data_IF_477703919608
#
_entry.id   IF_477703919608
#
_cell.length_a   1.000
_cell.length_b   1.000
_cell.length_c   1.000
_cell.angle_alpha   90.00
_cell.angle_beta   90.00
_cell.angle_gamma   90.00
#
_symmetry.space_group_name_H-M   'P 1'
#
loop_
_entity.id
_entity.type
_entity.pdbx_description
1 polymer ?
#
# COMPACT_ATOMS: atom_id res chain seq x y z
N UNK A 1 -9.60 0.14 -58.51
CA UNK A 1 -9.92 1.74 -59.29
C UNK A 1 -10.68 2.13 -57.95
N UNK A 2 -10.59 3.11 -56.92
CA UNK A 2 -10.95 4.02 -56.46
C UNK A 2 -12.70 3.73 -56.21
N UNK A 3 -13.34 3.89 -55.25
CA UNK A 3 -12.84 4.82 -54.03
C UNK A 3 -14.16 5.17 -53.47
N UNK A 4 -14.86 4.82 -52.01
CA UNK A 4 -15.51 5.48 -51.17
C UNK A 4 -14.89 6.31 -49.74
N UNK A 5 -14.60 7.00 -49.67
CA UNK A 5 -14.51 8.09 -48.43
C UNK A 5 -15.84 8.96 -47.80
N UNK A 6 -15.60 8.93 -46.65
CA UNK A 6 -16.44 10.10 -46.04
C UNK A 6 -17.38 9.14 -44.88
N UNK A 7 -16.55 9.74 -43.79
CA UNK A 7 -17.35 9.43 -42.29
C UNK A 7 -16.52 10.15 -41.45
N UNK A 8 -16.60 11.44 -41.40
CA UNK A 8 -16.51 11.94 -39.82
C UNK A 8 -15.52 12.14 -38.90
N UNK A 9 -15.13 12.92 -37.78
CA UNK A 9 -13.60 13.54 -37.65
C UNK A 9 -13.42 13.24 -36.18
N UNK A 10 -11.88 12.78 -36.11
CA UNK A 10 -11.08 12.88 -34.78
C UNK A 10 -11.54 14.59 -34.27
N UNK A 11 -12.01 14.42 -32.99
CA UNK A 11 -11.70 15.45 -32.42
C UNK A 11 -10.33 15.76 -31.95
N UNK A 12 -9.66 15.71 -32.64
CA UNK A 12 -7.98 16.76 -32.06
C UNK A 12 -8.55 17.37 -30.76
N UNK A 13 -7.39 17.01 -29.70
CA UNK A 13 -7.30 17.69 -28.62
C UNK A 13 -6.41 18.29 -29.13
N UNK A 14 -6.59 19.47 -28.62
CA UNK A 14 -5.46 20.65 -29.16
C UNK A 14 -4.59 20.78 -27.83
N UNK A 15 -3.51 20.82 -27.44
CA UNK A 15 -2.79 20.76 -26.56
C UNK A 15 -2.12 22.18 -26.33
N UNK A 16 -2.53 23.46 -25.90
CA UNK A 16 -2.27 24.21 -25.92
C UNK A 16 -0.37 24.35 -25.94
N UNK A 17 0.35 24.74 -26.77
CA UNK A 17 1.68 25.16 -26.92
C UNK A 17 2.66 24.63 -26.22
N UNK A 18 3.24 23.61 -27.21
CA UNK A 18 4.71 22.80 -26.37
C UNK A 18 5.96 23.63 -26.40
N UNK A 19 5.82 24.92 -26.75
CA UNK A 19 7.18 25.70 -26.93
C UNK A 19 7.42 26.29 -25.40
N UNK A 20 6.22 26.79 -24.81
CA UNK A 20 6.35 26.88 -23.30
C UNK A 20 6.76 26.32 -22.27
N UNK A 21 6.61 24.55 -22.54
CA UNK A 21 6.32 23.65 -21.53
C UNK A 21 7.83 23.25 -21.72
N UNK A 22 8.57 23.34 -23.24
CA UNK A 22 9.97 23.35 -22.96
C UNK A 22 11.32 24.07 -22.22
N UNK A 23 10.49 25.05 -22.62
CA UNK A 23 11.45 26.45 -21.97
C UNK A 23 11.35 26.11 -20.20
N UNK A 24 10.55 25.71 -19.77
CA UNK A 24 10.27 25.24 -18.11
C UNK A 24 11.13 23.91 -17.85
N UNK A 25 11.56 23.27 -18.61
CA UNK A 25 12.07 21.92 -18.77
C UNK A 25 13.72 22.33 -18.58
N UNK A 26 14.27 23.46 -20.01
CA UNK A 26 15.48 24.11 -19.45
C UNK A 26 16.14 24.86 -18.41
N UNK A 27 14.89 25.35 -17.69
CA UNK A 27 15.26 25.80 -16.36
C UNK A 27 15.14 24.74 -15.28
N UNK A 28 14.53 24.04 -15.28
CA UNK A 28 14.66 22.66 -13.99
C UNK A 28 16.51 21.72 -14.09
N UNK A 29 16.89 21.76 -15.59
CA UNK A 29 18.30 21.14 -15.98
C UNK A 29 19.42 22.43 -15.14
N UNK A 30 18.68 22.92 -14.22
CA UNK A 30 20.19 24.27 -14.10
C UNK A 30 19.81 24.30 -12.13
N UNK A 31 19.43 23.30 -11.59
CA UNK A 31 19.03 22.84 -10.49
C UNK A 31 20.39 22.72 -9.49
N UNK A 32 21.74 23.16 -9.25
CA UNK A 32 22.74 22.79 -8.92
C UNK A 32 23.23 22.11 -8.02
N UNK A 33 21.57 22.04 -6.99
CA UNK A 33 22.06 21.22 -5.86
C UNK A 33 20.59 20.40 -5.52
N UNK A 34 20.98 19.01 -4.67
CA UNK A 34 20.27 18.06 -4.18
C UNK A 34 19.51 18.42 -3.66
N UNK A 35 17.92 18.91 -3.78
CA UNK A 35 16.92 19.66 -2.97
C UNK A 35 16.00 18.05 -2.74
N UNK A 36 15.74 16.79 -3.21
CA UNK A 36 15.09 15.75 -3.23
C UNK A 36 15.41 15.34 -1.71
N UNK A 37 16.36 14.82 -0.96
CA UNK A 37 16.30 14.26 -0.15
C UNK A 37 16.46 14.97 0.79
N UNK A 38 16.85 16.49 1.20
CA UNK A 38 16.00 17.78 2.36
C UNK A 38 14.54 17.53 1.77
N UNK A 39 13.78 17.59 0.85
CA UNK A 39 12.33 17.53 0.82
C UNK A 39 12.06 16.41 1.36
N UNK A 40 12.44 15.16 1.09
CA UNK A 40 12.16 13.92 1.81
C UNK A 40 12.14 13.71 2.85
N UNK A 41 13.45 14.26 3.77
CA UNK A 41 13.36 14.68 4.90
C UNK A 41 12.87 15.72 6.03
N UNK A 42 12.41 16.46 4.89
CA UNK A 42 11.05 17.52 5.63
C UNK A 42 9.77 16.91 5.57
N UNK A 43 9.02 15.92 4.50
CA UNK A 43 8.04 15.70 4.55
C UNK A 43 8.19 14.11 5.70
N UNK A 44 9.39 13.31 5.80
CA UNK A 44 9.51 12.63 6.57
C UNK A 44 8.99 13.21 8.05
N UNK A 45 10.21 13.90 8.47
CA UNK A 45 10.42 14.86 9.98
C UNK A 45 8.81 15.20 10.21
N UNK A 46 8.21 15.77 9.65
CA UNK A 46 6.42 16.53 9.84
C UNK A 46 5.45 15.39 9.79
N UNK A 47 5.72 13.84 9.37
CA UNK A 47 4.56 13.10 9.43
C UNK A 47 5.11 11.41 9.70
N UNK A 48 6.13 11.70 10.96
CA UNK A 48 7.32 10.38 11.19
C UNK A 48 5.61 9.29 11.31
N UNK A 49 5.56 8.40 10.76
CA UNK A 49 5.27 6.74 10.83
C UNK A 49 3.86 7.31 10.80
N UNK A 50 3.32 8.15 10.26
CA UNK A 50 1.75 8.16 9.52
C UNK A 50 1.63 8.01 8.28
N UNK A 51 2.16 7.93 7.68
CA UNK A 51 2.40 7.70 6.16
C UNK A 51 3.10 6.61 5.71
N UNK A 52 2.70 5.76 4.63
CA UNK A 52 3.76 5.07 3.84
C UNK A 52 3.53 5.54 2.48
N UNK A 53 5.07 5.09 2.23
CA UNK A 53 5.02 5.40 0.20
C UNK A 53 5.35 4.60 -0.55
N UNK A 54 4.87 4.61 -1.78
CA UNK A 54 4.87 3.74 -3.12
C UNK A 54 5.56 4.04 -4.01
N UNK A 55 6.69 4.06 -4.45
CA UNK A 55 7.53 4.15 -6.05
C UNK A 55 6.49 3.47 -6.67
N UNK A 56 6.42 4.35 -8.27
CA UNK A 56 5.79 3.76 -9.28
C UNK A 56 5.76 4.65 -10.86
N UNK A 57 5.35 3.76 -11.75
CA UNK A 57 5.37 4.35 -13.20
C UNK A 57 4.33 5.60 -13.34
N UNK A 58 4.33 6.55 -14.06
CA UNK A 58 3.17 7.54 -14.29
C UNK A 58 2.51 6.46 -15.08
N UNK A 59 2.77 5.56 -15.98
CA UNK A 59 1.38 4.77 -15.97
C UNK A 59 0.60 3.88 -15.02
N UNK A 60 1.31 3.52 -13.91
CA UNK A 60 0.54 3.06 -12.93
C UNK A 60 -0.46 4.26 -12.07
N UNK A 61 0.44 5.58 -11.89
CA UNK A 61 0.13 6.15 -11.54
C UNK A 61 -1.90 6.66 -11.93
N UNK A 62 -1.72 6.83 -13.63
CA UNK A 62 -2.78 7.24 -14.39
C UNK A 62 -3.60 6.20 -14.08
N UNK A 63 -3.30 4.65 -13.97
CA UNK A 63 -4.55 3.82 -13.53
C UNK A 63 -4.74 3.46 -12.41
N UNK A 64 -4.11 4.16 -10.76
CA UNK A 64 -4.73 3.81 -10.25
C UNK A 64 -5.70 5.21 -9.71
N UNK A 65 -5.45 5.96 -10.45
CA UNK A 65 -6.25 7.85 -10.12
C UNK A 65 -7.39 7.49 -11.35
N UNK A 66 -7.62 6.38 -12.35
CA UNK A 66 -8.39 6.41 -13.09
C UNK A 66 -9.53 5.40 -12.34
N UNK A 67 -8.93 4.48 -11.27
CA UNK A 67 -10.03 3.76 -10.79
C UNK A 67 -10.18 4.11 -9.04
N UNK A 68 -11.49 3.33 -8.82
CA UNK A 68 -11.64 3.53 -7.02
C UNK A 68 -10.68 2.59 -6.45
N UNK A 69 -10.21 2.01 -6.39
CA UNK A 69 -9.73 0.64 -5.98
C UNK A 69 -8.09 0.69 -6.12
N UNK A 70 -6.80 0.48 -5.19
CA UNK A 70 -5.83 0.50 -5.95
C UNK A 70 -5.10 -0.42 -6.13
N UNK A 71 -5.59 -1.18 -6.87
CA UNK A 71 -5.14 -2.21 -8.27
C UNK A 71 -3.81 -2.03 -9.22
N UNK A 72 -3.07 -3.20 -9.52
CA UNK A 72 -2.32 -3.32 -10.26
C UNK A 72 -2.63 -3.15 -11.55
N UNK A 73 -1.62 -2.88 -12.73
CA UNK A 73 -2.31 -2.84 -14.41
C UNK A 73 -2.83 -3.96 -14.52
N UNK A 74 -3.85 -4.04 -15.03
CA UNK A 74 -4.31 -5.70 -16.04
C UNK A 74 -2.95 -5.88 -16.94
N UNK A 75 -2.45 -7.01 -16.94
CA UNK A 75 -1.59 -6.93 -18.09
C UNK A 75 -0.19 -8.10 -17.34
N UNK A 76 0.10 -7.82 -16.12
CA UNK A 76 0.89 -8.60 -15.30
C UNK A 76 0.52 -10.35 -14.93
N UNK A 77 0.64 -11.02 -15.18
CA UNK A 77 0.06 -12.47 -14.94
C UNK A 77 1.11 -12.43 -13.62
N UNK A 78 0.38 -12.23 -12.59
CA UNK A 78 0.86 -12.43 -10.77
C UNK A 78 0.02 -13.81 -10.62
N UNK A 79 0.79 -14.59 -9.93
CA UNK A 79 0.14 -15.71 -8.78
C UNK A 79 -0.70 -15.71 -7.79
N UNK A 80 -1.75 -16.06 -7.53
CA UNK A 80 -2.83 -15.53 -6.82
C UNK A 80 -2.53 -16.64 -5.05
N UNK A 81 -1.58 -16.31 -4.34
CA UNK A 81 -0.80 -16.73 -3.03
C UNK A 81 -0.94 -15.87 -1.56
N UNK A 82 -0.43 -16.25 -0.66
CA UNK A 82 -0.45 -15.29 0.58
C UNK A 82 1.52 -16.05 0.83
N UNK A 83 1.83 -16.38 0.29
CA UNK A 83 3.06 -17.10 0.74
C UNK A 83 4.09 -15.40 1.10
N UNK A 84 4.60 -14.83 1.78
CA UNK A 84 5.29 -13.75 1.94
C UNK A 84 6.62 -13.74 1.77
N UNK A 85 6.92 -15.19 2.09
CA UNK A 85 8.78 -15.44 1.94
C UNK A 85 9.03 -15.39 0.33
N UNK A 86 7.70 -15.57 -0.56
CA UNK A 86 7.58 -15.37 -2.18
C UNK A 86 7.43 -14.12 -2.80
N UNK A 87 6.91 -13.87 -2.07
CA UNK A 87 6.71 -12.45 -2.86
C UNK A 87 7.36 -11.21 -2.43
N UNK A 88 8.74 -11.42 -1.15
CA UNK A 88 9.58 -10.61 -0.56
C UNK A 88 10.76 -10.92 -1.83
N UNK A 89 10.80 -12.10 -2.09
CA UNK A 89 12.12 -12.17 -3.19
C UNK A 89 11.25 -12.17 -4.37
N UNK A 90 10.51 -12.22 -4.80
CA UNK A 90 10.11 -12.31 -6.25
C UNK A 90 8.69 -11.15 -6.63
N UNK A 91 8.05 -10.89 -5.69
CA UNK A 91 7.18 -9.60 -6.38
C UNK A 91 6.42 -10.11 -7.37
N UNK A 92 6.13 -11.29 -7.59
CA UNK A 92 5.08 -11.82 -8.92
C UNK A 92 3.57 -11.93 -8.26
N UNK A 93 3.06 -11.29 -6.86
CA UNK A 93 1.53 -11.52 -6.57
C UNK A 93 0.80 -10.84 -6.01
N UNK A 94 -0.41 -10.92 -6.61
CA UNK A 94 -1.70 -10.26 -7.02
C UNK A 94 -2.00 -9.63 -5.80
N UNK A 95 -2.26 -10.85 -4.43
CA UNK A 95 -2.54 -10.38 -3.08
C UNK A 95 -1.71 -9.69 -2.21
N UNK A 96 -0.50 -9.49 -2.56
CA UNK A 96 0.32 -8.24 -1.98
C UNK A 96 0.82 -7.12 -2.76
N UNK A 97 0.90 -5.91 -1.88
CA UNK A 97 1.64 -4.81 -2.57
C UNK A 97 2.28 -4.01 -1.58
N UNK A 98 4.09 -3.88 -2.11
CA UNK A 98 4.62 -3.56 -0.97
C UNK A 98 4.74 -1.75 -1.11
N UNK A 99 4.95 -1.34 0.35
CA UNK A 99 5.22 -0.04 0.40
C UNK A 99 6.52 -0.14 1.30
N UNK A 100 6.88 1.11 1.55
CA UNK A 100 7.92 1.47 2.32
C UNK A 100 7.98 2.77 3.36
N UNK A 101 8.02 2.70 4.34
CA UNK A 101 7.80 3.79 5.83
C UNK A 101 8.51 4.93 5.56
N UNK A 102 9.79 4.64 4.54
CA UNK A 102 10.66 5.65 3.66
C UNK A 102 10.35 6.65 2.50
N UNK A 103 10.20 7.53 2.09
CA UNK A 103 9.75 8.34 1.05
C UNK A 103 11.33 8.55 0.29
N UNK A 104 12.34 8.16 0.65
CA UNK A 104 13.97 8.07 0.22
C UNK A 104 14.18 7.04 -0.27
N UNK A 105 13.51 6.06 0.27
CA UNK A 105 13.72 4.61 -0.16
C UNK A 105 12.48 4.14 -1.22
N UNK A 106 11.11 4.98 -1.44
CA UNK A 106 10.29 4.75 -2.22
C UNK A 106 11.06 5.09 -3.45
N UNK A 107 11.85 6.36 -3.83
CA UNK A 107 12.39 7.23 -4.63
C UNK A 107 13.31 6.12 -5.58
N UNK A 108 14.11 5.20 -4.89
CA UNK A 108 14.86 4.24 -5.35
C UNK A 108 13.96 3.10 -6.34
N UNK A 109 12.63 2.77 -5.64
CA UNK A 109 11.75 1.78 -6.72
C UNK A 109 11.34 2.63 -7.93
N UNK A 110 10.96 3.93 -7.61
CA UNK A 110 10.50 4.92 -8.88
C UNK A 110 11.89 4.49 -9.87
N UNK A 111 12.63 4.62 -9.67
CA UNK A 111 14.22 5.07 -10.65
C UNK A 111 14.48 3.78 -10.88
N UNK A 112 14.08 2.43 -10.71
CA UNK A 112 14.74 1.06 -10.63
C UNK A 112 14.38 0.78 -12.21
N UNK A 113 13.43 0.88 -12.92
CA UNK A 113 12.62 0.42 -14.13
C UNK A 113 12.84 0.93 -15.55
N UNK A 114 14.03 1.54 -15.49
CA UNK A 114 13.73 2.91 -16.60
C UNK A 114 15.45 2.99 -17.17
N UNK A 115 15.75 2.96 -18.09
CA UNK A 115 17.34 3.31 -19.08
C UNK A 115 17.80 4.51 -19.40
N UNK A 116 16.62 5.16 -19.69
CA UNK A 116 16.39 6.76 -19.72
C UNK A 116 16.16 7.37 -18.50
N UNK A 117 16.41 8.98 -18.12
CA UNK A 117 15.91 9.19 -17.11
C UNK A 117 14.00 9.65 -18.04
N UNK A 118 13.10 9.17 -16.69
CA UNK A 118 11.41 9.47 -16.89
C UNK A 118 11.03 10.08 -15.80
N UNK A 119 9.84 10.18 -15.97
CA UNK A 119 9.11 10.62 -15.35
C UNK A 119 8.10 9.69 -14.46
N UNK A 120 8.53 9.65 -13.07
CA UNK A 120 7.60 8.54 -12.38
C UNK A 120 7.18 9.30 -10.85
N UNK A 121 6.32 8.47 -9.59
CA UNK A 121 5.65 8.94 -9.07
C UNK A 121 6.03 8.11 -7.39
N UNK A 122 5.46 8.93 -6.66
CA UNK A 122 5.53 8.51 -5.04
C UNK A 122 4.03 8.99 -4.50
N UNK A 123 3.44 7.49 -4.59
CA UNK A 123 2.09 7.84 -3.42
C UNK A 123 2.96 7.94 -2.33
N UNK A 124 2.06 8.80 -1.55
CA UNK A 124 1.65 9.14 -0.11
C UNK A 124 0.17 8.69 0.25
N UNK A 125 0.49 7.54 1.38
CA UNK A 125 -0.55 7.06 1.86
C UNK A 125 -1.13 6.54 3.22
N UNK A 126 -2.26 6.00 3.61
CA UNK A 126 -2.34 5.85 4.73
C UNK A 126 -1.50 4.53 5.14
N UNK A 127 -1.62 3.77 6.22
CA UNK A 127 -1.68 2.27 6.23
C UNK A 127 -2.81 1.26 5.56
N UNK A 128 -2.25 0.71 4.93
CA UNK A 128 -3.52 -0.09 4.45
C UNK A 128 -4.49 -1.03 5.64
N UNK A 129 -5.71 -1.41 5.50
CA UNK A 129 -6.64 -2.02 6.27
C UNK A 129 -5.87 -3.03 6.84
N UNK A 130 -4.95 -4.04 6.04
CA UNK A 130 -4.64 -5.26 6.57
C UNK A 130 -3.19 -5.17 5.82
N UNK A 131 -1.96 -5.62 6.70
CA UNK A 131 -0.56 -5.31 6.19
C UNK A 131 -0.12 -6.49 6.77
N UNK A 132 0.81 -6.99 6.43
CA UNK A 132 2.36 -7.87 7.24
C UNK A 132 3.71 -6.89 7.23
N UNK A 133 4.68 -7.21 8.34
CA UNK A 133 5.75 -6.62 8.67
C UNK A 133 6.34 -8.02 8.21
N UNK A 134 7.31 -8.39 6.78
CA UNK A 134 8.09 -9.36 6.66
C UNK A 134 8.95 -9.22 7.38
N UNK A 135 10.17 -8.40 8.04
CA UNK A 135 10.61 -8.58 8.65
C UNK A 135 10.79 -8.92 10.14
N UNK A 136 9.46 -8.53 10.54
CA UNK A 136 9.14 -9.33 11.91
C UNK A 136 8.21 -10.78 11.86
N UNK A 137 7.45 -11.04 10.69
CA UNK A 137 7.39 -11.95 10.47
C UNK A 137 8.76 -13.19 10.48
N UNK A 138 9.63 -12.84 9.71
CA UNK A 138 10.77 -13.55 9.55
C UNK A 138 11.34 -14.03 11.11
N UNK A 139 11.34 -12.57 11.92
CA UNK A 139 12.03 -12.66 13.14
C UNK A 139 11.45 -13.96 13.87
N UNK A 140 10.11 -13.92 14.52
CA UNK A 140 8.66 -14.55 15.22
C UNK A 140 8.48 -15.83 14.36
N UNK A 141 8.96 -16.19 12.64
CA UNK A 141 8.31 -17.36 12.06
C UNK A 141 9.04 -17.25 11.08
N UNK A 142 10.47 -18.05 11.46
CA UNK A 142 11.88 -17.85 10.16
C UNK A 142 11.05 -19.61 9.58
N UNK A 143 10.56 -20.52 10.46
CA UNK A 143 10.17 -21.71 9.70
C UNK A 143 9.68 -21.63 8.42
N UNK A 144 8.86 -20.47 8.38
CA UNK A 144 7.96 -19.80 6.93
C UNK A 144 8.56 -19.66 5.68
N UNK A 145 9.78 -19.04 6.09
CA UNK A 145 11.26 -18.67 5.04
C UNK A 145 12.37 -19.72 5.21
N UNK A 146 12.48 -20.14 6.05
CA UNK A 146 13.18 -21.86 5.62
C UNK A 146 12.33 -22.78 4.53
N UNK A 147 11.48 -23.10 5.03
CA UNK A 147 10.30 -23.98 4.20
C UNK A 147 10.50 -23.50 2.46
N UNK A 148 10.05 -21.72 2.55
CA UNK A 148 10.36 -21.69 1.18
C UNK A 148 11.64 -21.62 0.41
N UNK A 149 12.55 -21.50 1.53
CA UNK A 149 14.04 -21.63 0.86
C UNK A 149 14.11 -23.12 0.26
N UNK A 150 13.84 -23.66 1.30
CA UNK A 150 13.89 -25.38 0.75
C UNK A 150 13.47 -26.19 -0.49
N UNK A 151 12.01 -25.59 -0.58
CA UNK A 151 11.31 -25.68 -2.30
C UNK A 151 12.28 -25.03 -3.35
N UNK A 152 12.72 -23.91 -3.25
CA UNK A 152 13.43 -23.23 -4.32
C UNK A 152 14.83 -23.90 -4.56
N UNK A 153 15.94 -24.14 -3.69
CA UNK A 153 16.61 -25.16 -3.62
C UNK A 153 16.44 -26.58 -4.36
N UNK A 154 15.28 -27.46 -3.74
CA UNK A 154 15.14 -28.72 -4.56
C UNK A 154 13.86 -28.04 -6.00
N UNK A 155 13.83 -27.21 -6.20
CA UNK A 155 13.31 -26.97 -7.43
C UNK A 155 13.99 -26.44 -8.38
N UNK A 156 15.01 -25.79 -8.16
CA UNK A 156 16.66 -25.69 -8.83
C UNK A 156 17.07 -26.92 -9.00
N UNK A 157 17.49 -28.03 -8.41
CA UNK A 157 17.28 -29.17 -8.52
C UNK A 157 16.94 -30.09 -9.65
N UNK A 158 15.80 -29.21 -10.23
CA UNK A 158 14.86 -30.04 -11.57
C UNK A 158 14.81 -29.30 -12.65
N UNK A 159 15.00 -27.99 -12.45
CA UNK A 159 14.42 -26.98 -13.57
C UNK A 159 15.58 -25.85 -13.60
N UNK A 160 16.18 -25.95 -14.46
CA UNK A 160 17.49 -24.60 -14.49
C UNK A 160 16.84 -22.88 -15.34
N UNK A 161 15.42 -23.20 -14.58
CA UNK A 161 14.71 -22.00 -15.91
C UNK A 161 14.54 -21.12 -14.48
N UNK A 162 14.13 -21.22 -13.46
CA UNK A 162 13.36 -20.23 -12.65
C UNK A 162 14.97 -19.92 -11.58
N UNK A 163 15.19 -19.18 -11.80
CA UNK A 163 16.17 -18.39 -11.73
C UNK A 163 15.57 -17.26 -10.46
N UNK A 164 16.14 -17.92 -9.11
CA UNK A 164 16.50 -16.77 -8.50
C UNK A 164 17.11 -15.52 -8.59
N UNK A 165 16.66 -14.39 -8.71
CA UNK A 165 17.29 -13.03 -9.50
C UNK A 165 18.01 -12.25 -8.25
N UNK A 166 18.34 -12.91 -6.91
CA UNK A 166 19.19 -11.85 -6.06
C UNK A 166 20.20 -13.08 -5.94
N UNK A 167 21.04 -12.05 -5.49
CA UNK A 167 22.54 -12.37 -5.33
C UNK A 167 22.46 -13.09 -3.60
N UNK A 168 21.69 -13.00 -3.29
CA UNK A 168 21.68 -13.03 -1.93
C UNK A 168 20.82 -14.00 -0.99
N UNK A 169 20.40 -14.84 0.01
CA UNK A 169 19.37 -15.92 0.49
C UNK A 169 18.22 -15.04 0.33
N UNK A 170 17.39 -15.85 0.81
CA UNK A 170 16.16 -15.61 1.24
C UNK A 170 15.58 -15.13 2.56
N UNK A 171 16.42 -14.69 3.31
CA UNK A 171 16.91 -14.66 4.65
C UNK A 171 17.63 -13.37 4.40
N UNK A 172 18.69 -13.30 3.86
CA UNK A 172 19.38 -12.16 3.79
C UNK A 172 18.65 -10.60 3.06
N UNK A 173 17.67 -11.10 2.02
CA UNK A 173 17.05 -10.36 1.39
C UNK A 173 15.89 -9.91 2.15
N UNK A 174 15.75 -10.73 3.15
CA UNK A 174 14.31 -10.38 4.15
C UNK A 174 15.01 -9.32 4.79
N UNK A 175 15.77 -9.76 5.38
CA UNK A 175 16.29 -8.74 6.50
C UNK A 175 16.86 -7.30 5.96
N UNK A 176 16.87 -7.16 5.11
CA UNK A 176 17.28 -5.89 3.99
C UNK A 176 15.37 -5.45 3.56
N UNK A 177 14.74 -6.10 3.74
CA UNK A 177 13.27 -5.51 3.63
C UNK A 177 12.68 -5.01 5.01
N UNK A 178 12.55 -3.87 4.31
CA UNK A 178 12.20 -2.48 5.35
C UNK A 178 11.00 -2.29 5.19
N UNK A 179 9.96 -2.78 4.07
CA UNK A 179 8.76 -2.33 3.62
C UNK A 179 7.53 -3.25 4.57
N UNK A 180 6.25 -2.04 4.24
CA UNK A 180 5.15 -3.45 4.64
C UNK A 180 4.17 -3.57 3.55
N UNK A 181 3.83 -4.87 3.82
CA UNK A 181 3.72 -5.52 2.49
C UNK A 181 1.59 -5.30 2.56
N UNK A 182 1.19 -4.64 2.14
CA UNK A 182 -0.08 -4.37 2.03
C UNK A 182 -0.72 -5.78 1.39
N UNK A 183 -2.07 -6.37 2.30
CA UNK A 183 -2.90 -7.58 1.72
C UNK A 183 -4.03 -6.58 0.85
N UNK A 184 -3.92 -6.92 -0.52
CA UNK A 184 -4.67 -6.14 -1.18
C UNK A 184 -6.16 -6.90 -1.64
N UNK A 185 -6.15 -8.53 -1.24
CA UNK A 185 -7.76 -9.41 -1.00
C UNK A 185 -7.12 -10.29 -0.77
N UNK A 186 -8.45 -10.67 0.13
CA UNK A 186 -8.71 -11.91 1.28
C UNK A 186 -9.63 -12.48 0.50
N UNK A 187 -9.30 -13.91 0.57
CA UNK A 187 -9.77 -14.69 -0.48
C UNK A 187 -10.19 -13.75 -2.03
N UNK A 188 -11.65 -13.83 -2.48
CA UNK A 188 -12.24 -13.05 -3.21
C UNK A 188 -12.50 -11.63 -3.24
N UNK A 189 -12.08 -11.28 -1.86
CA UNK A 189 -12.54 -9.80 -1.19
C UNK A 189 -11.91 -8.33 -1.63
N UNK A 190 -12.16 -7.61 -2.01
CA UNK A 190 -10.73 -6.09 -2.42
C UNK A 190 -10.99 -5.55 -1.13
N UNK A 191 -9.61 -5.59 -0.21
CA UNK A 191 -9.28 -4.86 1.05
C UNK A 191 -8.24 -4.00 1.13
N UNK A 192 -7.63 -3.41 0.03
CA UNK A 192 -6.82 -2.85 -0.35
C UNK A 192 -6.88 -0.94 -0.08
N UNK A 193 -6.11 -0.46 -0.38
CA UNK A 193 -6.42 0.98 -0.20
C UNK A 193 -7.53 1.77 -1.09
N UNK A 194 -7.93 2.75 -0.56
CA UNK A 194 -9.27 3.54 -1.47
C UNK A 194 -8.41 4.83 -1.78
N UNK A 195 -9.41 5.51 -2.35
CA UNK A 195 -8.65 6.68 -2.60
C UNK A 195 -8.64 7.88 -1.78
N UNK A 196 -10.15 7.68 -0.92
CA UNK A 196 -9.13 8.50 0.54
C UNK A 196 -8.26 7.99 1.46
N UNK A 197 -7.54 7.06 1.21
CA UNK A 197 -6.68 6.44 1.58
C UNK A 197 -5.11 7.25 0.88
N UNK A 198 -5.33 7.84 -0.08
CA UNK A 198 -4.42 8.44 -0.76
C UNK A 198 -3.99 9.91 -0.30
N UNK A 199 -3.45 10.35 0.61
CA UNK A 199 -2.80 11.88 0.36
C UNK A 199 -2.72 12.49 -0.69
N UNK A 200 -1.33 12.34 -1.02
CA UNK A 200 -0.55 13.15 -2.00
C UNK A 200 -0.11 12.29 -3.28
N UNK A 201 0.15 12.59 -4.63
CA UNK A 201 1.16 11.70 -5.51
C UNK A 201 2.22 12.94 -5.87
N UNK A 202 3.38 12.95 -5.12
CA UNK A 202 4.44 13.62 -5.62
C UNK A 202 5.01 12.64 -7.10
N UNK A 203 5.23 14.06 -8.44
CA UNK A 203 5.76 13.31 -9.73
C UNK A 203 7.10 13.95 -9.34
N UNK A 204 7.80 13.13 -9.96
CA UNK A 204 9.46 13.20 -10.15
C UNK A 204 9.71 12.89 -11.35
N UNK A 205 10.75 13.90 -12.11
CA UNK A 205 11.86 12.87 -12.76
C UNK A 205 12.76 11.69 -12.16
N UNK A 206 13.19 10.92 -12.40
CA UNK A 206 13.48 9.86 -12.11
C UNK A 206 14.89 9.79 -12.68
N UNK A 207 16.25 9.03 -11.96
CA UNK A 207 17.35 8.69 -12.81
C UNK A 207 17.22 7.29 -13.68
N UNK A 208 17.61 7.19 -14.81
CA UNK A 208 17.76 6.15 -15.60
C UNK A 208 19.39 5.47 -15.17
N UNK A 209 18.99 4.04 -15.92
CA UNK A 209 19.95 3.04 -15.60
C UNK A 209 21.74 3.20 -15.91
N UNK A 210 21.35 3.84 -17.50
CA UNK A 210 22.69 3.64 -18.32
C UNK A 210 23.07 4.50 -19.21
N UNK A 211 22.89 5.61 -19.29
CA UNK A 211 23.44 7.03 -20.03
C UNK A 211 23.68 8.05 -19.17
N UNK A 212 25.00 7.93 -18.22
CA UNK A 212 25.81 8.83 -17.53
C UNK A 212 26.25 10.42 -18.33
N UNK A 213 25.81 10.30 -19.43
CA UNK A 213 25.83 11.68 -20.11
C UNK A 213 24.86 12.55 -20.38
N UNK A 214 23.89 12.20 -20.49
CA UNK A 214 22.42 12.76 -19.98
C UNK A 214 21.78 12.76 -18.73
N UNK A 215 22.45 11.93 -17.48
CA UNK A 215 21.77 11.63 -16.23
C UNK A 215 21.86 12.74 -15.63
N UNK A 216 20.33 13.21 -15.29
CA UNK A 216 20.18 13.62 -13.87
C UNK A 216 20.67 12.17 -12.89
N UNK A 217 21.43 12.84 -11.67
CA UNK A 217 21.76 12.31 -10.55
C UNK A 217 21.37 11.77 -9.67
N UNK A 218 20.39 12.59 -9.27
CA UNK A 218 19.03 12.41 -8.27
C UNK A 218 17.94 13.13 -8.76
N UNK A 219 16.54 11.87 -8.30
CA UNK A 219 15.34 12.97 -8.71
C UNK A 219 14.77 14.39 -8.37
N UNK A 220 14.43 14.85 -9.32
CA UNK A 220 14.04 16.46 -9.27
C UNK A 220 12.50 15.77 -9.35
N UNK A 221 11.84 16.58 -7.94
CA UNK A 221 10.77 16.54 -7.62
C UNK A 221 10.23 17.76 -8.53
N UNK A 222 8.97 17.48 -9.33
CA UNK A 222 8.39 17.98 -10.32
C UNK A 222 6.76 18.51 -9.60
N UNK A 223 6.14 18.62 -9.59
CA UNK A 223 5.05 18.93 -8.50
C UNK A 223 4.21 17.86 -7.34
N UNK A 224 3.72 18.38 -6.41
CA UNK A 224 2.62 17.64 -5.94
C UNK A 224 1.17 17.76 -6.28
N UNK A 225 0.79 16.59 -6.27
CA UNK A 225 -1.00 16.48 -6.16
C UNK A 225 -1.57 15.97 -5.09
N UNK A 226 -1.88 16.72 -4.09
CA UNK A 226 -2.73 16.46 -2.53
C UNK A 226 -4.11 16.51 -3.29
N UNK A 227 -4.81 15.43 -2.27
CA UNK A 227 -5.98 14.51 -2.40
C UNK A 227 -6.77 15.31 -1.24
N UNK A 228 -7.73 16.20 -1.63
CA UNK A 228 -8.65 16.77 -0.36
C UNK A 228 -9.67 16.14 0.12
N UNK A 229 -9.98 14.58 -0.02
CA UNK A 229 -10.92 14.24 0.32
C UNK A 229 -9.59 13.17 1.21
N UNK A 230 -8.82 13.05 1.45
CA UNK A 230 -7.88 12.05 2.03
C UNK A 230 -8.44 12.54 3.61
N UNK A 231 -8.28 10.72 4.48
CA UNK A 231 -8.82 11.43 5.20
C UNK A 231 -7.98 9.88 6.01
N UNK A 232 -7.22 10.39 7.40
CA UNK A 232 -6.38 9.12 8.17
C UNK A 232 -8.08 7.95 8.40
N UNK A 233 -6.85 6.81 8.63
CA UNK A 233 -7.92 5.61 8.78
C UNK A 233 -7.83 5.64 10.13
N UNK A 234 -9.13 5.49 10.47
CA UNK A 234 -9.53 5.03 12.17
C UNK A 234 -8.33 3.65 12.43
N UNK A 235 -8.85 2.33 11.90
CA UNK A 235 -7.81 1.34 12.47
C UNK A 235 -7.00 0.48 11.37
N UNK A 236 -6.28 -0.54 11.11
CA UNK A 236 -5.18 -1.59 10.36
C UNK A 236 -5.04 -2.15 11.06
N UNK A 237 -5.11 -3.32 10.72
CA UNK A 237 -4.47 -4.52 11.09
C UNK A 237 -3.36 -5.53 10.46
N UNK A 238 -2.40 -5.38 11.79
CA UNK A 238 -1.20 -6.21 11.74
C UNK A 238 -1.38 -7.30 11.51
N UNK A 239 -0.95 -8.27 10.39
CA UNK A 239 -1.30 -9.83 10.48
C UNK A 239 0.24 -10.14 10.87
N UNK A 240 -0.02 -11.24 12.05
CA UNK A 240 1.44 -12.00 12.61
C UNK A 240 1.33 -13.35 11.85
N UNK A 241 0.46 -14.01 11.93
CA UNK A 241 0.46 -15.18 11.36
C UNK A 241 0.06 -15.28 9.68
N UNK A 242 1.12 -15.50 9.47
CA UNK A 242 0.44 -15.96 7.59
C UNK A 242 0.14 -17.03 6.84
N UNK A 243 0.35 -17.71 7.99
CA UNK A 243 0.00 -19.13 7.12
C UNK A 243 -1.55 -19.56 6.86
N UNK A 244 -2.37 -20.10 6.31
CA UNK A 244 -3.76 -20.28 5.37
C UNK A 244 -3.66 -21.18 6.69
N UNK A 245 -5.35 -21.69 6.24
CA UNK A 245 -6.06 -22.76 7.26
C UNK A 245 -5.86 -23.94 7.61
N UNK A 246 -4.68 -24.30 7.35
CA UNK A 246 -4.04 -25.53 8.02
C UNK A 246 -2.69 -24.84 8.89
N UNK A 247 -2.90 -24.54 9.27
CA UNK A 247 -1.81 -24.02 10.68
C UNK A 247 -1.67 -25.15 11.92
N UNK A 248 -0.58 -25.33 12.26
CA UNK A 248 0.18 -26.41 13.30
C UNK A 248 -0.64 -25.64 14.76
N UNK A 249 -1.24 -26.01 15.24
CA UNK A 249 -0.85 -25.39 16.93
C UNK A 249 0.23 -24.56 17.12
N UNK A 250 1.40 -25.63 17.49
CA UNK A 250 2.41 -25.96 17.81
C UNK A 250 3.40 -24.86 17.13
N UNK A 251 3.39 -24.14 15.90
CA UNK A 251 3.61 -23.42 15.50
C UNK A 251 3.11 -22.45 15.59
N UNK A 252 1.86 -21.73 15.66
CA UNK A 252 0.83 -20.86 16.01
C UNK A 252 1.07 -20.33 17.37
N UNK A 253 1.31 -21.42 18.95
CA UNK A 253 2.00 -21.09 20.16
C UNK A 253 3.35 -20.79 19.89
N UNK A 254 4.66 -21.43 19.10
CA UNK A 254 5.33 -20.71 18.90
C UNK A 254 6.04 -19.55 18.65
N UNK A 255 5.31 -19.03 17.64
CA UNK A 255 5.00 -17.68 16.91
C UNK A 255 4.54 -16.46 18.28
N UNK A 256 3.71 -17.07 18.86
CA UNK A 256 2.94 -16.18 19.71
C UNK A 256 4.12 -15.87 20.91
N UNK A 257 4.52 -17.16 21.79
CA UNK A 257 5.47 -16.87 22.68
C UNK A 257 6.97 -15.95 21.89
N UNK A 258 7.73 -16.15 20.62
CA UNK A 258 8.63 -15.12 20.30
C UNK A 258 8.16 -13.76 20.35
N UNK A 259 6.93 -13.39 19.71
CA UNK A 259 6.44 -11.88 19.76
C UNK A 259 6.45 -11.63 21.21
N UNK A 260 6.16 -12.53 22.06
CA UNK A 260 5.72 -11.64 23.50
C UNK A 260 7.51 -11.52 24.21
N UNK A 261 8.62 -12.79 23.82
CA UNK A 261 9.99 -12.50 24.09
C UNK A 261 10.12 -11.69 23.53
N UNK A 262 10.08 -10.92 22.28
CA UNK A 262 10.79 -9.54 21.65
C UNK A 262 9.73 -8.23 21.99
N UNK A 263 8.49 -8.60 22.95
CA UNK A 263 7.86 -7.28 23.29
C UNK A 263 7.17 -6.80 22.04
N UNK A 264 7.05 -7.63 21.20
CA UNK A 264 6.22 -7.28 20.04
C UNK A 264 4.61 -7.08 20.37
N UNK A 265 4.55 -8.04 21.32
CA UNK A 265 2.85 -8.12 21.66
C UNK A 265 2.95 -7.88 23.41
N UNK A 266 1.69 -8.15 24.24
CA UNK A 266 1.76 -8.26 25.72
C UNK A 266 1.78 -9.49 26.29
N UNK A 267 2.43 -9.80 27.02
CA UNK A 267 2.53 -11.40 27.63
C UNK A 267 0.89 -11.55 27.91
N UNK A 268 -0.48 -11.36 28.05
CA UNK A 268 -1.66 -12.23 27.87
C UNK A 268 -1.88 -11.77 26.59
N UNK A 269 -1.58 -11.33 25.64
CA UNK A 269 -1.87 -11.12 24.12
C UNK A 269 -1.61 -12.40 23.16
N UNK A 270 -2.02 -12.68 22.12
CA UNK A 270 -1.66 -13.45 20.91
C UNK A 270 -1.70 -12.57 19.65
N UNK A 271 -0.91 -13.10 18.41
CA UNK A 271 -1.05 -12.25 17.57
C UNK A 271 -2.40 -12.59 16.27
N UNK A 272 -2.83 -11.80 15.60
CA UNK A 272 -3.96 -11.84 14.63
C UNK A 272 -3.45 -12.56 13.47
N UNK A 273 -4.29 -13.96 12.99
CA UNK A 273 -3.79 -14.71 12.27
C UNK A 273 -5.00 -14.72 10.35
N UNK A 274 -3.83 -14.91 9.63
CA UNK A 274 -4.68 -14.43 8.36
C UNK A 274 -6.15 -14.88 7.74
N UNK A 275 -6.38 -16.10 8.61
CA UNK A 275 -7.84 -16.36 8.60
C UNK A 275 -9.02 -15.58 9.65
N UNK A 276 -8.45 -14.78 10.46
CA UNK A 276 -9.01 -14.02 11.54
C UNK A 276 -9.07 -12.86 10.48
N UNK A 277 -8.11 -12.51 10.38
CA UNK A 277 -8.21 -11.04 9.33
C UNK A 277 -9.21 -10.90 7.89
N UNK A 278 -9.60 -12.65 6.91
CA UNK A 278 -10.39 -12.96 6.58
C UNK A 278 -11.54 -12.58 6.68
N UNK A 279 -11.92 -13.20 8.27
CA UNK A 279 -13.57 -12.57 8.53
C UNK A 279 -13.67 -11.64 8.86
N UNK A 280 -12.25 -10.37 9.88
CA UNK A 280 -12.71 -9.23 9.47
C UNK A 280 -13.05 -8.26 8.07
N UNK A 281 -12.34 -8.96 7.73
CA UNK A 281 -12.97 -8.18 5.99
C UNK A 281 -14.03 -8.60 5.46
N UNK A 282 -14.66 -9.95 5.77
CA UNK A 282 -15.98 -9.92 5.40
C UNK A 282 -17.23 -9.68 6.42
N UNK A 283 -16.70 -8.90 7.25
CA UNK A 283 -17.50 -8.33 8.18
C UNK A 283 -17.52 -6.81 7.90
N UNK A 284 -16.91 -5.95 6.95
CA UNK A 284 -16.89 -4.79 6.83
C UNK A 284 -16.50 -3.77 8.17
N UNK A 285 -16.00 -4.25 9.25
CA UNK A 285 -15.84 -3.85 10.38
C UNK A 285 -15.49 -2.36 10.52
N UNK A 286 -13.54 -2.89 9.76
CA UNK A 286 -12.81 -1.24 9.72
C UNK A 286 -13.24 -0.51 8.68
N UNK A 287 -14.02 -0.78 7.63
CA UNK A 287 -15.21 0.79 7.02
C UNK A 287 -15.90 0.81 7.63
N UNK A 288 -16.65 0.04 8.32
CA UNK A 288 -18.16 0.89 9.58
C UNK A 288 -17.13 1.47 10.28
N UNK A 289 -16.07 1.27 11.23
CA UNK A 289 -15.01 2.14 11.60
C UNK A 289 -14.31 3.63 11.70
N UNK A 290 -14.37 3.15 10.00
CA UNK A 290 -13.47 4.40 9.41
C UNK A 290 -14.64 5.26 9.09
N UNK A 291 -16.27 5.00 9.07
CA UNK A 291 -17.45 6.14 9.22
C UNK A 291 -17.85 6.68 10.09
N UNK A 292 -17.46 5.69 11.25
CA UNK A 292 -18.07 6.60 12.36
C UNK A 292 -17.52 7.24 13.21
N UNK A 293 -16.12 7.08 13.04
CA UNK A 293 -15.02 7.76 13.90
C UNK A 293 -13.96 8.62 13.12
N UNK A 294 -13.52 9.58 13.57
CA UNK A 294 -11.67 10.29 13.16
C UNK A 294 -11.16 9.90 14.70
N UNK A 295 -9.81 9.97 13.97
CA UNK A 295 -8.67 9.54 14.75
C UNK A 295 -7.72 10.57 14.00
N UNK A 296 -6.62 11.26 14.79
CA UNK A 296 -5.13 11.87 13.91
C UNK A 296 -4.36 10.89 13.08
N UNK A 297 -4.36 10.03 14.25
CA UNK A 297 -3.18 8.34 13.88
C UNK A 297 -4.11 7.67 14.05
N UNK A 298 -3.82 6.57 12.98
CA UNK A 298 -4.37 5.20 12.27
C UNK A 298 -4.16 3.94 13.46
N UNK A 299 -4.87 3.88 14.74
CA UNK A 299 -4.53 2.73 15.56
C UNK A 299 -4.15 1.38 14.87
N UNK A 300 -3.03 0.54 15.37
CA UNK A 300 -2.69 -0.71 14.82
C UNK A 300 -3.41 -1.85 15.84
N UNK A 301 -4.10 -2.32 15.05
CA UNK A 301 -4.58 -3.88 15.98
C UNK A 301 -3.33 -4.84 15.44
N UNK A 302 -2.05 -4.76 16.12
CA UNK A 302 -1.11 -5.80 16.16
C UNK A 302 -1.43 -7.01 17.08
N UNK A 303 -2.23 -7.34 17.45
CA UNK A 303 -2.63 -8.47 18.47
C UNK A 303 -3.63 -8.41 19.34
N UNK A 304 -4.73 -9.71 19.94
CA UNK A 304 -5.61 -9.36 20.10
C UNK A 304 -5.70 -10.21 21.80
N UNK A 305 -6.09 -10.46 23.46
CA UNK A 305 -5.63 -10.68 24.35
C UNK A 305 -6.24 -12.29 23.92
N UNK A 306 -5.13 -12.97 24.24
CA UNK A 306 -5.28 -14.54 25.09
C UNK A 306 -6.38 -15.27 25.13
N UNK A 307 -7.26 -14.86 26.01
CA UNK A 307 -8.83 -15.01 26.47
C UNK A 307 -9.75 -15.32 25.28
N UNK A 308 -9.19 -14.54 23.88
CA UNK A 308 -9.93 -14.35 23.01
C UNK A 308 -9.85 -15.74 22.12
N UNK A 309 -10.75 -17.32 21.96
CA UNK A 309 -10.18 -17.66 21.46
C UNK A 309 -9.89 -17.57 19.66
N UNK A 310 -8.66 -18.77 19.21
CA UNK A 310 -8.67 -18.11 17.62
C UNK A 310 -9.69 -18.62 17.02
N UNK A 311 -9.98 -17.67 16.13
CA UNK A 311 -11.70 -18.02 15.42
C UNK A 311 -13.05 -17.74 15.93
N UNK A 312 -12.77 -16.99 17.18
CA UNK A 312 -13.94 -15.82 18.05
C UNK A 312 -14.22 -15.01 17.09
N UNK A 313 -15.44 -15.20 16.06
CA UNK A 313 -15.25 -13.64 14.92
C UNK A 313 -16.06 -12.95 15.98
N UNK A 314 -17.03 -13.10 16.88
CA UNK A 314 -17.99 -12.51 17.52
C UNK A 314 -16.94 -11.41 18.68
N UNK A 315 -16.34 -12.60 19.28
CA UNK A 315 -15.79 -11.76 20.63
C UNK A 315 -14.65 -10.87 19.86
N UNK A 316 -13.55 -11.35 18.84
CA UNK A 316 -12.85 -10.48 17.92
C UNK A 316 -13.28 -9.09 17.87
N UNK A 317 -14.66 -9.40 17.45
CA UNK A 317 -15.20 -7.79 16.64
C UNK A 317 -15.73 -7.22 17.65
N UNK A 318 -15.81 -7.93 18.28
CA UNK A 318 -16.84 -7.08 20.03
C UNK A 318 -15.31 -6.31 20.68
N UNK A 319 -14.20 -6.78 20.78
CA UNK A 319 -13.29 -6.12 21.25
C UNK A 319 -12.57 -5.40 20.46
N UNK A 320 -12.34 -5.51 18.95
CA UNK A 320 -11.62 -4.13 18.24
C UNK A 320 -12.73 -3.26 18.35
N UNK A 321 -14.39 -3.45 18.65
CA UNK A 321 -15.21 -2.06 18.77
C UNK A 321 -14.62 -1.12 19.83
N UNK A 322 -14.54 -2.38 20.92
CA UNK A 322 -14.56 -1.88 22.37
C UNK A 322 -13.25 -0.74 22.33
N UNK A 323 -12.32 -1.28 21.77
CA UNK A 323 -10.60 -0.76 21.78
C UNK A 323 -11.26 0.46 21.24
N UNK A 324 -11.66 0.52 19.93
CA UNK A 324 -11.96 2.09 19.50
C UNK A 324 -12.54 3.10 19.98
N UNK A 325 -13.44 2.59 20.49
CA UNK A 325 -14.65 3.59 21.55
C UNK A 325 -13.81 3.68 22.79
N UNK A 326 -13.14 3.43 23.11
CA UNK A 326 -11.80 3.37 24.31
C UNK A 326 -10.91 4.53 24.46
N UNK A 327 -10.27 4.45 22.79
CA UNK A 327 -9.34 5.45 22.68
C UNK A 327 -9.61 6.85 22.76
N UNK A 328 -8.60 7.11 23.70
CA UNK A 328 -8.77 8.64 24.11
C UNK A 328 -8.91 10.10 22.49
N UNK A 329 -8.63 9.13 21.78
CA UNK A 329 -7.67 10.34 20.51
C UNK A 329 -8.94 10.30 19.20
N UNK A 330 -9.56 9.37 19.35
CA UNK A 330 -11.16 9.02 18.80
C UNK A 330 -12.29 10.27 18.65
N UNK A 331 -12.84 10.56 17.76
CA UNK A 331 -13.65 11.38 17.83
C UNK A 331 -15.00 10.86 17.14
N UNK A 332 -16.16 10.50 18.16
CA UNK A 332 -17.36 10.20 16.75
C UNK A 332 -18.18 11.03 16.17
N UNK A 333 -18.33 10.87 14.81
CA UNK A 333 -18.71 11.64 13.85
C UNK A 333 -20.60 11.74 14.41
N UNK A 334 -20.70 13.22 14.66
CA UNK A 334 -21.72 13.12 14.83
C UNK A 334 -23.03 13.09 13.17
N UNK A 335 -24.04 11.69 13.15
CA UNK A 335 -24.85 11.58 12.12
C UNK A 335 -25.41 12.96 11.09
N UNK A 336 -25.15 13.50 9.98
CA UNK A 336 -25.92 14.02 9.49
C UNK A 336 -26.77 14.26 8.91
N UNK A 337 -28.03 13.85 9.67
CA UNK A 337 -29.27 13.57 9.35
C UNK A 337 -29.33 15.46 8.75
N UNK A 338 -29.46 15.40 7.33
CA UNK A 338 -29.98 16.25 6.88
C UNK A 338 -31.39 16.11 6.63
N UNK A 339 -31.34 17.25 7.38
CA UNK A 339 -33.18 17.06 7.86
C UNK A 339 -33.96 17.75 6.99
N UNK A 340 -34.47 17.26 5.76
CA UNK A 340 -35.30 17.49 4.52
C UNK A 340 -36.66 18.40 5.42
N UNK A 341 -36.33 19.44 5.40
CA UNK A 341 -37.62 20.71 5.55
C UNK A 341 -37.98 20.76 4.57
N UNK A 342 -38.82 19.83 4.28
CA UNK A 342 -40.49 20.09 3.62
C UNK A 342 -40.70 21.61 3.44
N UNK A 343 -40.29 22.42 2.68
CA UNK A 343 -40.96 23.44 3.26
C UNK A 343 -41.76 23.79 1.63
N UNK A 344 -42.79 23.72 1.69
CA UNK A 344 -43.82 24.02 0.29
C UNK A 344 -44.05 24.76 -0.48
N UNK A 345 -43.35 24.53 -1.47
CA UNK A 345 -43.03 25.48 -2.76
C UNK A 345 -44.46 26.44 -3.06
N UNK A 346 -44.38 27.65 -2.42
CA UNK A 346 -45.28 29.08 -3.31
C UNK A 346 -45.33 28.97 -4.64
N UNK A 347 -46.46 28.40 -5.17
CA UNK A 347 -46.54 28.44 -6.58
C UNK A 347 -47.09 29.55 -7.13
N UNK A 348 -46.35 30.21 -8.04
CA UNK A 348 -46.47 31.42 -8.36
C UNK A 348 -48.03 32.28 -8.61
N UNK A 349 -48.44 33.53 -8.50
CA UNK A 349 -49.55 33.73 -8.60
C UNK A 349 -49.58 34.59 -9.80
N UNK A 350 -50.39 34.33 -10.87
CA UNK A 350 -50.02 34.52 -12.03
C UNK A 350 -51.01 36.12 -12.23
N UNK A 351 -50.74 36.92 -12.49
CA UNK A 351 -51.48 38.26 -12.86
C UNK A 351 -51.20 38.33 -14.59
#
# INVERSE_FOLDING_TARGET
MNAFEGGAPSSVIKIPNISKTFKSIEKMLTVKEDQFPKIAASIESGSKGRYIYRGMSMKELRHILSHKEFICPAGLKKQHHYNIAEHVVINNNSKFISFTPSLALGVRYASTGTVIPTSGAILETNLPPFFINSKEILATHPELYQRYQKRQERDKGLNDAVAFMGTDGVVETTLGNSEITMINKLGKIYVGLGMHDIRAAHILTVPGKMLHWISIKTPVHETCIENPEFKPRVCSVKVGFTENDNFLEEEFELVNQRNREMELIPPDARVITMHEAKYIAQSGLLDLLNDMFDIDETHIFSHVPSSIPINDKEALMEHMVKTIQSLSNVTKRESRVEEITDEPSQSPKTQ
#
